data_IF_650540032722
#
_entry.id   IF_650540032722
#
_cell.length_a   1.000
_cell.length_b   1.000
_cell.length_c   1.000
_cell.angle_alpha   90.00
_cell.angle_beta   90.00
_cell.angle_gamma   90.00
#
_symmetry.space_group_name_H-M   'P 1'
#
loop_
_entity.id
_entity.type
_entity.pdbx_description
1 polymer ?
#
# COMPACT_ATOMS: atom_id res chain seq x y z
N UNK A 1 -24.15 44.06 -38.21
CA UNK A 1 -23.21 42.85 -37.69
C UNK A 1 -23.88 41.92 -37.08
N UNK A 2 -23.97 40.68 -37.33
CA UNK A 2 -24.60 40.16 -35.79
C UNK A 2 -22.90 39.20 -35.86
N UNK A 3 -22.11 39.60 -34.62
CA UNK A 3 -21.27 38.64 -34.19
C UNK A 3 -21.42 37.06 -33.12
N UNK A 4 -22.02 36.05 -34.07
CA UNK A 4 -22.02 34.94 -33.45
C UNK A 4 -20.91 34.58 -32.72
N UNK A 5 -20.62 34.91 -31.40
CA UNK A 5 -19.49 34.21 -30.53
C UNK A 5 -20.04 32.54 -30.53
N UNK A 6 -18.25 31.70 -30.90
CA UNK A 6 -18.84 30.49 -30.38
C UNK A 6 -19.66 30.23 -29.04
N UNK A 7 -20.33 29.02 -29.20
CA UNK A 7 -21.22 28.65 -28.03
C UNK A 7 -19.72 28.37 -26.52
N UNK A 8 -20.11 28.38 -25.42
CA UNK A 8 -19.61 27.52 -24.66
C UNK A 8 -19.47 25.81 -25.30
N UNK A 9 -20.60 25.38 -25.65
CA UNK A 9 -20.68 23.65 -26.20
C UNK A 9 -19.51 23.73 -27.38
N UNK A 10 -19.41 24.70 -28.06
CA UNK A 10 -18.33 24.15 -29.19
C UNK A 10 -16.89 24.46 -28.68
N UNK A 11 -16.63 25.30 -27.78
CA UNK A 11 -15.28 25.56 -26.64
C UNK A 11 -15.31 24.30 -26.12
N UNK A 12 -15.77 24.26 -25.23
CA UNK A 12 -16.14 22.32 -24.51
C UNK A 12 -15.24 21.64 -25.90
N UNK A 13 -15.87 21.30 -26.90
CA UNK A 13 -15.72 20.28 -27.75
C UNK A 13 -14.11 20.50 -28.15
N UNK A 14 -14.11 21.54 -28.50
CA UNK A 14 -12.41 21.95 -29.11
C UNK A 14 -11.55 21.39 -27.63
N UNK A 15 -11.76 22.10 -26.53
CA UNK A 15 -10.98 21.53 -24.95
C UNK A 15 -11.04 20.30 -24.80
N UNK A 16 -12.22 19.22 -25.54
CA UNK A 16 -12.02 17.93 -25.38
C UNK A 16 -10.56 17.15 -25.88
N UNK A 17 -9.66 16.90 -25.32
CA UNK A 17 -8.89 16.07 -26.00
C UNK A 17 -8.91 14.88 -26.53
N UNK A 18 -9.52 15.10 -27.45
CA UNK A 18 -9.91 13.42 -28.51
C UNK A 18 -9.01 12.75 -28.16
N UNK A 19 -7.57 12.66 -28.37
CA UNK A 19 -6.44 12.12 -28.11
C UNK A 19 -5.81 11.29 -27.30
N UNK A 20 -6.13 12.04 -26.01
CA UNK A 20 -6.19 11.15 -24.73
C UNK A 20 -7.08 10.40 -24.00
N UNK A 21 -6.79 8.70 -23.63
CA UNK A 21 -7.89 8.31 -23.38
C UNK A 21 -8.31 8.78 -21.61
N UNK A 22 -9.73 8.82 -21.73
CA UNK A 22 -10.11 10.20 -20.58
C UNK A 22 -10.43 9.35 -19.54
N UNK A 23 -10.29 7.86 -19.74
CA UNK A 23 -10.25 6.85 -18.39
C UNK A 23 -9.39 5.84 -18.81
N UNK A 24 -8.85 5.25 -18.48
CA UNK A 24 -7.32 4.09 -17.98
C UNK A 24 -8.35 3.19 -17.04
N UNK A 25 -8.39 1.64 -17.51
CA UNK A 25 -8.96 0.53 -16.96
C UNK A 25 -8.52 0.22 -15.68
N UNK A 26 -9.26 0.13 -14.98
CA UNK A 26 -8.85 0.10 -13.64
C UNK A 26 -7.41 -1.20 -13.19
N UNK A 27 -7.54 -2.33 -14.06
CA UNK A 27 -6.54 -3.42 -13.87
C UNK A 27 -5.10 -2.92 -14.75
N UNK A 28 -4.79 -1.62 -15.52
CA UNK A 28 -4.00 -1.09 -15.78
C UNK A 28 -2.94 0.05 -14.37
N UNK A 29 -3.85 0.10 -13.61
CA UNK A 29 -3.32 1.01 -12.82
C UNK A 29 -3.01 -0.02 -11.89
N UNK A 30 -3.25 -1.42 -11.97
CA UNK A 30 -3.19 -2.25 -10.70
C UNK A 30 -1.89 -2.25 -10.72
N UNK A 31 -1.15 -2.47 -11.71
CA UNK A 31 0.03 -2.75 -12.26
C UNK A 31 0.93 -1.98 -10.76
N UNK A 32 0.50 -0.17 -11.26
CA UNK A 32 1.59 1.00 -10.85
C UNK A 32 1.36 1.01 -8.79
N UNK A 33 0.06 0.23 -8.48
CA UNK A 33 -0.60 -0.04 -7.23
C UNK A 33 0.21 -0.98 -6.42
N UNK A 34 0.49 -2.16 -7.12
CA UNK A 34 1.20 -2.85 -6.81
C UNK A 34 2.58 -2.83 -6.85
N UNK A 35 3.02 -1.86 -8.17
CA UNK A 35 4.41 -1.75 -7.39
C UNK A 35 4.94 -0.55 -6.76
N UNK A 36 4.07 -0.01 -6.58
CA UNK A 36 4.12 1.03 -5.73
C UNK A 36 4.29 1.08 -4.15
N UNK A 37 3.55 0.48 -4.29
CA UNK A 37 3.31 -0.74 -2.77
C UNK A 37 4.48 -1.23 -2.34
N UNK A 38 4.88 -2.43 -3.16
CA UNK A 38 6.43 -2.87 -3.43
C UNK A 38 7.68 -1.73 -3.18
N UNK A 39 7.84 -1.22 -3.91
CA UNK A 39 9.11 -0.27 -3.99
C UNK A 39 8.61 0.91 -2.83
N UNK A 40 7.59 1.90 -2.81
CA UNK A 40 7.81 3.07 -2.63
C UNK A 40 7.59 3.00 -1.10
N UNK A 41 6.42 1.92 -0.56
CA UNK A 41 5.64 2.18 0.56
C UNK A 41 6.68 1.48 1.12
N UNK A 42 6.69 -0.25 1.11
CA UNK A 42 7.17 -0.91 2.12
C UNK A 42 8.66 -1.26 1.58
N UNK A 43 9.35 -1.16 0.31
CA UNK A 43 10.32 -1.29 0.14
C UNK A 43 11.44 -0.33 0.04
N UNK A 44 10.77 1.17 0.60
CA UNK A 44 11.99 2.42 0.11
C UNK A 44 12.16 2.74 1.43
N UNK A 45 12.08 4.23 1.72
CA UNK A 45 12.60 5.09 2.58
C UNK A 45 11.79 4.42 4.14
N UNK A 46 11.12 4.29 3.60
CA UNK A 46 10.41 3.30 5.28
C UNK A 46 11.13 2.33 5.79
N UNK A 47 11.00 1.28 4.85
CA UNK A 47 12.00 -0.20 5.26
C UNK A 47 13.35 0.42 5.68
N UNK A 48 14.06 1.38 4.66
CA UNK A 48 15.85 2.08 5.09
C UNK A 48 15.75 2.42 6.63
N UNK A 49 14.86 3.16 6.91
CA UNK A 49 15.19 3.88 8.15
C UNK A 49 14.32 3.32 9.51
N UNK A 50 13.89 2.27 8.82
CA UNK A 50 13.10 1.46 10.29
C UNK A 50 13.63 0.61 11.00
N UNK A 51 14.58 -0.05 9.56
CA UNK A 51 15.65 -1.49 10.19
C UNK A 51 16.72 -0.77 11.26
N UNK A 52 16.94 0.58 10.81
CA UNK A 52 17.91 1.26 12.24
C UNK A 52 17.14 1.42 13.03
N UNK A 53 16.06 2.33 12.90
CA UNK A 53 15.52 2.67 14.49
C UNK A 53 14.88 1.10 15.04
N UNK A 54 14.79 0.29 14.54
CA UNK A 54 14.68 -0.82 15.51
C UNK A 54 15.60 -2.16 15.56
N UNK A 55 16.89 -1.71 15.29
CA UNK A 55 18.19 -2.61 15.60
C UNK A 55 18.01 -3.86 14.50
N UNK A 56 17.39 -3.66 13.74
CA UNK A 56 18.32 -4.89 12.75
C UNK A 56 19.00 -4.49 12.18
N UNK A 57 19.26 -3.07 11.11
CA UNK A 57 20.93 -2.97 10.64
C UNK A 57 21.29 -1.34 11.73
N UNK A 58 22.30 -0.95 11.19
CA UNK A 58 23.16 0.46 11.91
C UNK A 58 23.52 1.27 10.95
N UNK A 59 22.94 2.54 11.30
CA UNK A 59 23.08 3.42 10.12
C UNK A 59 24.57 3.38 10.36
N UNK A 60 25.77 3.61 9.31
CA UNK A 60 26.92 3.79 9.49
C UNK A 60 27.75 4.92 9.00
N UNK A 61 26.90 5.70 8.11
CA UNK A 61 27.44 7.35 7.22
C UNK A 61 26.11 7.69 7.10
N UNK A 62 26.27 8.79 7.18
CA UNK A 62 25.38 10.12 6.73
C UNK A 62 24.18 10.16 6.82
N UNK A 63 22.99 10.63 6.50
CA UNK A 63 21.59 10.59 7.22
C UNK A 63 21.12 9.00 8.11
N UNK A 64 21.72 7.76 8.02
CA UNK A 64 21.56 6.83 8.21
C UNK A 64 22.30 6.71 9.82
N UNK A 65 23.76 7.61 10.06
CA UNK A 65 24.15 7.59 11.12
C UNK A 65 23.37 8.50 12.03
N UNK A 66 22.86 9.55 11.58
CA UNK A 66 21.99 11.00 11.94
C UNK A 66 21.13 10.29 12.39
N UNK A 67 20.19 9.54 11.76
CA UNK A 67 18.71 8.65 12.29
C UNK A 67 18.82 7.79 13.44
N UNK A 68 20.53 7.12 13.36
CA UNK A 68 20.40 5.88 14.43
C UNK A 68 20.66 6.86 15.60
N UNK A 69 21.77 7.70 15.75
CA UNK A 69 22.13 8.61 16.79
C UNK A 69 21.22 9.64 17.21
N UNK A 70 20.21 9.66 16.90
CA UNK A 70 18.89 10.58 16.63
C UNK A 70 19.40 12.51 16.86
N UNK A 71 20.45 12.52 16.61
CA UNK A 71 21.40 13.80 16.45
C UNK A 71 20.83 15.11 15.53
N UNK A 72 19.69 14.44 14.60
CA UNK A 72 19.01 14.70 13.73
C UNK A 72 17.58 14.72 13.88
N UNK A 73 16.37 15.75 14.25
CA UNK A 73 14.84 15.18 14.27
C UNK A 73 14.34 15.70 12.44
N UNK A 74 13.68 14.31 12.60
CA UNK A 74 13.36 14.50 11.27
C UNK A 74 12.04 15.26 11.08
N UNK A 75 11.87 16.11 9.60
CA UNK A 75 11.33 17.01 9.31
C UNK A 75 10.26 16.87 8.15
N UNK A 76 9.07 17.68 8.14
CA UNK A 76 8.29 17.84 6.72
C UNK A 76 9.10 16.97 5.77
N UNK A 77 10.42 17.54 5.56
CA UNK A 77 11.37 17.79 4.09
C UNK A 77 11.98 16.85 3.93
N UNK A 78 12.05 16.06 5.42
CA UNK A 78 13.26 14.78 5.52
C UNK A 78 13.11 13.62 5.24
N UNK A 79 12.89 12.31 6.07
CA UNK A 79 13.23 11.35 6.62
C UNK A 79 11.78 10.70 5.87
N UNK A 80 10.62 11.13 6.16
CA UNK A 80 9.44 10.71 5.75
C UNK A 80 8.29 11.36 4.80
N UNK A 81 9.26 11.83 4.48
CA UNK A 81 8.12 13.27 3.40
C UNK A 81 7.78 12.31 1.94
N UNK A 82 8.77 11.15 1.61
CA UNK A 82 8.71 10.54 -0.05
C UNK A 82 7.66 9.99 0.62
N UNK A 83 7.90 9.02 1.59
CA UNK A 83 6.66 7.55 2.28
C UNK A 83 5.83 8.67 2.37
N UNK A 84 5.33 9.57 3.38
CA UNK A 84 3.31 10.32 3.17
C UNK A 84 3.47 10.53 1.85
N UNK A 85 4.28 10.93 0.54
CA UNK A 85 3.31 11.45 -0.05
C UNK A 85 3.02 10.43 -1.49
N UNK A 86 4.05 9.20 -1.16
CA UNK A 86 3.68 7.95 -1.90
C UNK A 86 2.54 6.98 -1.58
N UNK A 87 2.31 6.84 -0.13
CA UNK A 87 1.23 6.47 0.55
C UNK A 87 -0.11 6.81 0.30
N UNK A 88 -0.13 8.18 0.20
CA UNK A 88 -1.39 9.22 -0.41
C UNK A 88 -1.54 8.53 -2.39
N UNK A 89 -0.83 8.86 -3.02
CA UNK A 89 -0.03 8.27 -4.17
C UNK A 89 -1.30 7.35 -4.46
N UNK A 90 -0.98 6.05 -3.73
CA UNK A 90 -1.11 4.60 -4.06
C UNK A 90 -2.32 4.33 -3.65
N UNK A 91 -2.79 4.86 -2.18
CA UNK A 91 -3.75 5.15 -1.76
C UNK A 91 -4.94 5.84 -2.47
N UNK A 92 -4.80 6.78 -3.60
CA UNK A 92 -5.27 7.51 -4.51
C UNK A 92 -5.61 6.21 -5.59
N UNK A 93 -4.21 6.27 -6.45
CA UNK A 93 -4.48 5.00 -7.31
C UNK A 93 -5.32 3.87 -7.12
N UNK A 94 -5.35 3.17 -5.75
CA UNK A 94 -6.24 2.08 -5.36
C UNK A 94 -7.82 2.53 -5.54
N UNK A 95 -7.86 3.51 -5.01
CA UNK A 95 -9.58 4.23 -4.98
C UNK A 95 -10.22 4.22 -6.05
N UNK A 96 -9.36 4.56 -6.90
CA UNK A 96 -9.74 5.00 -8.07
C UNK A 96 -10.43 3.59 -8.89
N UNK A 97 -9.06 2.58 -8.96
CA UNK A 97 -9.72 1.02 -9.30
C UNK A 97 -10.94 1.22 -8.76
N UNK A 98 -11.00 0.96 -7.16
CA UNK A 98 -11.96 0.59 -6.68
C UNK A 98 -13.95 1.19 -7.14
N UNK A 99 -13.09 2.36 -6.96
CA UNK A 99 -14.87 3.39 -7.72
C UNK A 99 -15.12 2.70 -9.25
N UNK A 100 -14.20 2.45 -10.18
CA UNK A 100 -14.24 2.37 -11.45
C UNK A 100 -14.91 0.70 -11.30
N UNK A 101 -14.23 -0.16 -10.68
CA UNK A 101 -14.92 -1.64 -10.39
C UNK A 101 -16.21 -1.62 -9.42
N UNK A 102 -16.64 -0.32 -8.91
CA UNK A 102 -17.82 -0.23 -8.29
C UNK A 102 -19.50 -0.09 -9.09
N UNK A 103 -20.32 -0.68 -8.16
CA UNK A 103 -21.94 -0.16 -9.23
C UNK A 103 -21.54 0.96 -10.14
N UNK A 104 -22.19 0.92 -11.32
CA UNK A 104 -21.89 2.24 -12.08
C UNK A 104 -20.65 2.97 -12.34
N UNK A 105 -19.71 1.81 -12.03
CA UNK A 105 -18.26 2.12 -12.87
C UNK A 105 -18.35 1.96 -14.27
N UNK A 106 -17.14 2.24 -14.91
CA UNK A 106 -16.61 1.79 -16.11
C UNK A 106 -16.50 0.10 -16.44
N UNK A 107 -15.42 -0.01 -14.91
CA UNK A 107 -15.14 -1.29 -15.00
C UNK A 107 -15.99 -2.13 -14.09
N UNK A 108 -17.45 -2.17 -14.26
CA UNK A 108 -18.40 -3.15 -12.59
C UNK A 108 -18.21 -4.32 -13.54
N UNK A 109 -17.88 -5.36 -12.53
CA UNK A 109 -18.05 -6.82 -12.67
C UNK A 109 -16.79 -7.64 -12.61
N UNK A 110 -15.62 -6.65 -12.75
CA UNK A 110 -14.46 -6.93 -12.77
C UNK A 110 -14.00 -6.99 -11.30
N UNK A 111 -14.52 -8.06 -10.20
CA UNK A 111 -14.07 -8.03 -8.55
C UNK A 111 -12.57 -8.63 -8.17
N UNK A 112 -12.42 -9.32 -9.08
CA UNK A 112 -10.85 -10.18 -8.78
C UNK A 112 -10.35 -8.50 -8.85
N UNK A 113 -9.97 -7.74 -9.73
CA UNK A 113 -9.17 -6.84 -10.02
C UNK A 113 -9.54 -4.99 -8.68
N UNK A 114 -11.04 -5.71 -8.43
CA UNK A 114 -11.58 -4.92 -7.46
C UNK A 114 -10.93 -4.89 -5.91
N UNK A 115 -11.50 -6.32 -5.82
CA UNK A 115 -10.52 -7.33 -3.87
C UNK A 115 -8.55 -6.86 -4.45
N UNK A 116 -7.85 -7.37 -5.27
CA UNK A 116 -7.16 -6.66 -4.98
C UNK A 116 -6.58 -5.38 -4.97
N UNK A 117 -7.31 -4.20 -5.26
CA UNK A 117 -6.89 -2.70 -5.17
C UNK A 117 -7.63 -2.10 -3.40
N UNK A 118 -8.27 -3.49 -3.55
CA UNK A 118 -8.98 -3.10 -1.56
C UNK A 118 -8.09 -3.51 -0.72
N UNK A 119 -7.21 -4.84 -1.03
CA UNK A 119 -6.50 -5.18 -0.21
C UNK A 119 -5.18 -4.33 -0.25
N UNK A 120 -4.59 -3.97 -1.38
CA UNK A 120 -3.59 -2.61 -1.09
C UNK A 120 -3.94 -1.43 -0.39
N UNK A 121 -5.13 -0.94 -0.71
CA UNK A 121 -6.28 0.17 -0.07
C UNK A 121 -5.77 -0.04 1.44
N UNK A 122 -6.43 -1.39 2.06
CA UNK A 122 -5.83 -1.64 2.66
C UNK A 122 -4.89 -1.72 3.85
N UNK A 123 -3.77 -2.04 3.05
CA UNK A 123 -2.66 -2.38 3.49
C UNK A 123 -2.19 -0.80 3.71
N UNK A 124 -1.97 0.11 2.49
CA UNK A 124 -1.65 1.50 2.62
C UNK A 124 -2.39 2.06 4.17
N UNK A 125 -3.32 2.16 3.86
CA UNK A 125 -4.24 2.78 5.10
C UNK A 125 -3.76 2.31 6.59
N UNK A 126 -3.42 0.69 6.61
CA UNK A 126 -2.49 0.30 7.83
C UNK A 126 -1.32 0.68 8.04
N UNK A 127 -0.28 1.33 6.79
CA UNK A 127 0.80 1.80 7.12
C UNK A 127 0.62 3.15 7.39
N UNK A 128 0.00 4.08 6.94
CA UNK A 128 -0.72 5.30 7.21
C UNK A 128 -0.70 5.28 9.14
N UNK A 129 -1.54 4.50 9.54
CA UNK A 129 -2.16 4.63 10.85
C UNK A 129 -0.61 4.03 11.60
N UNK A 130 -0.08 3.23 11.40
CA UNK A 130 1.28 2.66 12.10
C UNK A 130 2.42 3.56 12.65
N UNK A 131 2.43 4.42 10.86
CA UNK A 131 3.52 5.19 10.54
C UNK A 131 3.20 6.45 11.54
N UNK A 132 2.02 7.05 10.97
CA UNK A 132 1.83 8.88 11.35
C UNK A 132 0.59 8.89 12.67
N UNK A 133 -0.10 7.53 12.94
CA UNK A 133 -1.05 7.71 14.37
C UNK A 133 -2.49 8.54 13.46
N UNK A 134 -2.88 9.28 14.31
CA UNK A 134 -3.83 10.18 13.53
C UNK A 134 -3.62 11.08 12.82
N UNK A 135 -4.04 10.52 11.20
CA UNK A 135 -3.47 11.19 9.74
C UNK A 135 -4.53 11.18 8.99
N UNK A 136 -5.05 12.19 8.10
CA UNK A 136 -6.22 12.00 7.07
C UNK A 136 -6.37 10.85 6.28
N UNK A 137 -7.13 10.00 6.27
CA UNK A 137 -7.71 8.67 5.52
C UNK A 137 -8.88 8.37 4.92
N UNK A 138 -10.48 8.85 5.36
CA UNK A 138 -11.41 8.46 5.32
C UNK A 138 -12.28 9.64 4.06
N UNK A 139 -11.41 10.95 4.45
CA UNK A 139 -11.46 11.81 2.85
C UNK A 139 -10.47 11.98 1.84
N UNK A 140 -9.45 11.55 2.62
CA UNK A 140 -7.96 12.00 1.87
C UNK A 140 -8.01 11.04 0.73
N UNK A 141 -7.74 11.10 -1.01
CA UNK A 141 -7.09 10.78 -1.99
C UNK A 141 -8.82 10.07 -2.32
N UNK A 142 -9.72 10.77 -2.25
CA UNK A 142 -10.49 11.03 -3.55
C UNK A 142 -10.61 11.61 -4.23
N UNK A 143 -11.12 10.89 -5.61
CA UNK A 143 -11.56 11.97 -6.81
C UNK A 143 -12.69 11.66 -6.91
N UNK A 144 -12.65 12.79 -7.97
CA UNK A 144 -14.28 12.92 -8.98
C UNK A 144 -14.28 12.44 -10.05
N UNK A 145 -14.90 12.42 -10.82
CA UNK A 145 -15.05 11.98 -12.42
C UNK A 145 -13.91 12.43 -13.01
N UNK A 146 -13.57 13.76 -12.85
CA UNK A 146 -12.45 14.60 -13.72
C UNK A 146 -11.02 14.24 -12.99
N UNK A 147 -11.01 13.66 -11.91
CA UNK A 147 -9.65 13.23 -11.71
C UNK A 147 -9.13 14.07 -10.25
N UNK A 148 -10.30 14.95 -10.16
CA UNK A 148 -9.91 16.49 -9.54
C UNK A 148 -10.01 15.82 -7.38
N UNK A 149 -9.76 16.26 -6.69
CA UNK A 149 -9.68 15.75 -5.49
C UNK A 149 -10.93 16.47 -4.60
N UNK A 150 -12.12 15.48 -4.11
CA UNK A 150 -13.04 15.76 -3.33
C UNK A 150 -13.17 16.54 -2.11
N UNK A 151 -11.97 16.41 -1.85
CA UNK A 151 -11.70 17.19 -0.20
C UNK A 151 -10.11 17.74 -0.42
N UNK A 152 -10.27 18.97 -0.65
CA UNK A 152 -9.24 20.21 -0.68
C UNK A 152 -8.36 20.25 0.74
N UNK A 153 -9.14 20.05 2.08
CA UNK A 153 -8.56 19.59 3.17
C UNK A 153 -9.46 18.90 3.68
N UNK A 154 -9.05 17.24 4.05
CA UNK A 154 -9.41 15.94 4.40
C UNK A 154 -9.11 16.43 5.84
N UNK A 155 -10.29 15.83 6.73
CA UNK A 155 -10.02 15.59 8.16
C UNK A 155 -9.47 14.58 8.55
N UNK A 156 -8.35 15.18 9.50
CA UNK A 156 -7.81 14.60 10.51
C UNK A 156 -8.96 12.71 10.77
N UNK A 157 -8.59 11.64 10.75
CA UNK A 157 -8.75 10.66 11.48
C UNK A 157 -7.96 10.08 12.34
N UNK A 158 -8.52 9.61 13.43
CA UNK A 158 -8.53 8.94 14.22
C UNK A 158 -7.46 7.61 13.86
N UNK A 159 -6.42 7.00 14.71
CA UNK A 159 -5.74 5.92 13.96
C UNK A 159 -6.40 4.82 13.90
N UNK A 160 -7.39 4.78 15.39
CA UNK A 160 -8.31 3.99 15.37
C UNK A 160 -9.33 3.27 14.22
N UNK A 161 -9.46 4.48 14.27
CA UNK A 161 -10.88 4.52 12.47
C UNK A 161 -10.40 4.41 10.76
N UNK A 162 -8.80 4.70 11.19
CA UNK A 162 -8.24 4.53 10.10
C UNK A 162 -7.92 2.77 10.23
N UNK A 163 -7.34 2.63 11.36
CA UNK A 163 -7.56 0.69 10.81
C UNK A 163 -9.02 0.00 11.16
N UNK A 164 -10.43 0.79 11.41
CA UNK A 164 -11.49 0.02 10.90
C UNK A 164 -11.86 0.27 9.39
N UNK A 165 -11.18 1.70 9.00
CA UNK A 165 -11.48 1.22 7.68
C UNK A 165 -10.70 0.43 6.64
N UNK A 166 -8.93 -0.11 7.00
CA UNK A 166 -8.63 -0.36 6.67
C UNK A 166 -8.96 -2.53 6.80
N UNK A 167 -9.79 -2.59 7.52
CA UNK A 167 -10.36 -3.63 8.13
C UNK A 167 -11.41 -4.01 7.28
N UNK A 168 -12.78 -2.81 7.11
CA UNK A 168 -12.97 -2.80 6.01
C UNK A 168 -12.85 -2.66 4.49
N UNK A 169 -12.28 -2.45 4.14
CA UNK A 169 -11.66 -3.04 2.77
C UNK A 169 -10.99 -4.36 2.58
N UNK A 170 -10.53 -5.08 3.64
CA UNK A 170 -10.24 -6.17 3.87
C UNK A 170 -11.75 -7.46 3.74
N UNK A 171 -12.67 -6.90 4.38
CA UNK A 171 -13.47 -7.60 4.31
C UNK A 171 -14.58 -7.48 3.05
N UNK A 172 -14.07 -6.30 2.26
CA UNK A 172 -14.99 -6.19 0.79
C UNK A 172 -14.22 -6.89 0.23
N UNK A 173 -12.92 -6.87 -0.22
CA UNK A 173 -11.69 -7.81 -0.46
C UNK A 173 -12.50 -9.10 -0.53
N UNK A 174 -12.50 -9.79 0.53
CA UNK A 174 -12.87 -10.76 0.82
C UNK A 174 -13.78 -11.21 -0.11
N UNK A 175 -15.04 -10.44 0.14
CA UNK A 175 -16.55 -10.72 -0.65
C UNK A 175 -16.50 -10.43 -2.19
N UNK A 176 -15.20 -9.81 -2.93
CA UNK A 176 -15.47 -9.29 -4.06
C UNK A 176 -14.39 -10.93 -4.78
N UNK A 177 -13.42 -10.80 -4.25
CA UNK A 177 -11.94 -12.19 -4.51
C UNK A 177 -12.76 -13.95 -4.83
N UNK A 178 -13.74 -13.91 -4.38
CA UNK A 178 -14.97 -14.85 -3.82
C UNK A 178 -15.73 -15.09 -5.34
N UNK A 179 -15.91 -13.79 -5.97
CA UNK A 179 -16.51 -13.94 -7.02
C UNK A 179 -16.23 -13.93 -8.71
N UNK A 180 -16.22 -14.27 -9.86
CA UNK A 180 -16.13 -14.19 -11.10
C UNK A 180 -16.16 -13.45 -11.69
N UNK A 181 -14.69 -12.65 -12.22
CA UNK A 181 -14.24 -11.43 -12.96
C UNK A 181 -14.65 -11.38 -14.29
N UNK A 182 -14.77 -10.45 -15.39
CA UNK A 182 -15.27 -10.16 -16.66
C UNK A 182 -14.21 -10.12 -17.33
N UNK A 183 -12.65 -9.88 -16.87
CA UNK A 183 -11.87 -9.64 -17.50
C UNK A 183 -10.55 -10.41 -16.52
N UNK A 184 -9.40 -10.99 -17.11
CA UNK A 184 -8.59 -11.92 -16.30
C UNK A 184 -7.77 -10.69 -16.08
N UNK A 185 -6.88 -10.17 -15.06
CA UNK A 185 -6.00 -8.83 -14.82
C UNK A 185 -4.92 -10.03 -14.63
N UNK A 186 -4.48 -11.01 -14.73
CA UNK A 186 -2.84 -11.82 -14.66
C UNK A 186 -1.95 -10.95 -15.65
N UNK A 187 -2.23 -10.49 -16.60
CA UNK A 187 -1.06 -9.80 -17.34
C UNK A 187 -0.70 -8.59 -16.75
N UNK A 188 -1.01 -7.52 -15.61
CA UNK A 188 -1.62 -6.27 -15.10
C UNK A 188 -0.57 -7.05 -13.32
N UNK A 189 -1.29 -8.22 -12.73
CA UNK A 189 -1.00 -8.37 -11.34
C UNK A 189 0.51 -9.04 -11.74
N UNK A 190 1.67 -8.45 -11.01
CA UNK A 190 2.80 -9.04 -10.96
C UNK A 190 3.05 -9.34 -9.27
N UNK A 191 2.25 -9.52 -8.84
CA UNK A 191 2.01 -10.81 -7.44
C UNK A 191 1.67 -11.84 -7.69
N UNK A 192 0.75 -12.50 -8.28
CA UNK A 192 -0.08 -13.58 -7.94
C UNK A 192 -0.49 -14.01 -9.15
N UNK A 193 0.16 -12.68 -10.35
CA UNK A 193 -0.72 -13.53 -11.39
C UNK A 193 -1.94 -13.79 -11.96
N UNK A 194 -3.16 -12.83 -11.26
CA UNK A 194 -4.52 -13.13 -11.34
C UNK A 194 -5.12 -14.04 -10.37
N UNK A 195 -4.28 -14.52 -9.31
CA UNK A 195 -4.45 -16.26 -9.10
C UNK A 195 -5.52 -15.26 -7.36
N UNK A 196 -6.83 -15.05 -7.43
CA UNK A 196 -7.69 -15.14 -6.60
C UNK A 196 -7.61 -15.20 -5.05
N UNK A 197 -7.19 -16.65 -5.08
CA UNK A 197 -7.58 -17.81 -3.88
C UNK A 197 -6.02 -16.75 -2.90
N UNK A 198 -4.39 -16.92 -3.87
CA UNK A 198 -3.99 -16.09 -2.73
C UNK A 198 -3.71 -14.67 -2.71
N UNK A 199 -4.35 -14.35 -3.40
CA UNK A 199 -4.93 -12.79 -2.56
C UNK A 199 -5.99 -12.57 -1.55
N UNK A 200 -7.25 -13.42 -1.77
CA UNK A 200 -7.69 -13.98 -0.43
C UNK A 200 -7.48 -14.49 1.03
N UNK A 201 -5.99 -15.16 0.51
CA UNK A 201 -5.47 -15.52 1.78
C UNK A 201 -4.48 -14.40 1.97
N UNK A 202 -3.75 -13.65 1.29
CA UNK A 202 -3.13 -12.42 1.49
C UNK A 202 -4.04 -11.48 2.28
N UNK A 203 -5.41 -11.33 2.21
CA UNK A 203 -6.69 -10.37 3.02
C UNK A 203 -6.59 -11.35 4.38
N UNK A 204 -6.56 -12.72 4.38
CA UNK A 204 -6.82 -13.23 6.01
C UNK A 204 -5.48 -12.95 6.56
N UNK A 205 -4.18 -13.08 6.28
CA UNK A 205 -3.02 -12.84 6.60
C UNK A 205 -2.61 -11.11 7.06
N UNK A 206 -3.21 -10.62 6.29
CA UNK A 206 -3.41 -8.70 6.89
C UNK A 206 -4.74 -8.93 7.88
N UNK A 207 -5.51 -9.31 8.35
CA UNK A 207 -6.88 -9.39 9.31
C UNK A 207 -5.65 -9.98 10.26
N UNK A 208 -5.39 -10.54 10.15
CA UNK A 208 -4.89 -11.74 11.76
C UNK A 208 -3.51 -10.54 12.14
N UNK A 209 -2.91 -10.54 10.97
CA UNK A 209 -1.75 -8.85 11.15
C UNK A 209 -2.47 -7.58 12.01
N UNK A 210 -3.36 -7.21 11.63
CA UNK A 210 -3.89 -5.87 11.82
C UNK A 210 -4.55 -5.91 13.72
N UNK A 211 -5.39 -7.32 13.41
CA UNK A 211 -6.32 -7.67 15.01
C UNK A 211 -4.52 -8.02 16.23
N UNK A 212 -3.63 -8.09 15.45
CA UNK A 212 -2.60 -8.32 16.48
C UNK A 212 -2.26 -6.77 16.73
N UNK A 213 -1.79 -6.08 15.84
CA UNK A 213 -1.57 -4.50 16.19
C UNK A 213 -2.60 -3.85 16.76
N UNK A 214 -3.22 -4.27 17.31
CA UNK A 214 -4.47 -3.66 18.11
C UNK A 214 -4.72 -4.54 19.48
N UNK A 215 -4.00 -5.65 19.51
CA UNK A 215 -4.61 -6.76 20.74
C UNK A 215 -4.32 -5.71 21.98
N UNK A 216 -3.01 -4.39 21.89
CA UNK A 216 -2.67 -4.27 23.26
C UNK A 216 -4.26 -3.06 23.86
N UNK A 217 -5.29 -2.75 22.88
CA UNK A 217 -6.13 -1.84 23.15
C UNK A 217 -7.47 -2.28 22.96
N UNK A 218 -7.07 -4.22 23.03
CA UNK A 218 -8.46 -4.73 22.62
C UNK A 218 -9.30 -4.73 24.30
N UNK A 219 -10.35 -4.83 24.72
CA UNK A 219 -11.47 -4.78 25.62
C UNK A 219 -11.71 -6.53 26.02
N UNK A 220 -11.39 -7.55 24.81
CA UNK A 220 -11.77 -9.08 25.02
C UNK A 220 -10.16 -9.48 23.91
N UNK A 221 -9.18 -9.78 24.64
CA UNK A 221 -7.70 -10.27 24.02
C UNK A 221 -7.93 -11.70 23.48
N UNK A 222 -9.04 -12.41 24.65
CA UNK A 222 -9.19 -13.84 23.81
C UNK A 222 -9.82 -13.54 22.67
N UNK A 223 -10.98 -12.99 22.86
CA UNK A 223 -11.90 -13.03 21.67
C UNK A 223 -11.49 -12.76 20.43
N UNK A 224 -10.54 -11.60 20.65
CA UNK A 224 -9.54 -11.35 19.47
C UNK A 224 -8.66 -12.02 19.13
N UNK A 225 -8.03 -12.79 19.72
CA UNK A 225 -6.99 -13.88 19.43
C UNK A 225 -7.42 -15.09 19.06
N UNK A 226 -8.74 -15.39 19.46
CA UNK A 226 -9.36 -16.29 18.58
C UNK A 226 -9.73 -15.95 17.45
N UNK A 227 -10.12 -14.61 17.10
CA UNK A 227 -10.45 -14.01 15.20
C UNK A 227 -8.95 -14.23 14.82
N UNK A 228 -8.03 -13.97 15.56
CA UNK A 228 -6.43 -13.99 14.82
C UNK A 228 -6.09 -15.58 14.49
N UNK A 229 -6.58 -16.41 15.06
CA UNK A 229 -5.96 -17.60 15.20
C UNK A 229 -7.36 -18.55 13.65
N UNK A 230 -8.74 -17.93 13.75
CA UNK A 230 -9.20 -18.04 12.71
C UNK A 230 -8.85 -17.15 11.21
N UNK A 231 -8.58 -16.47 11.21
CA UNK A 231 -8.11 -15.78 9.86
C UNK A 231 -6.73 -16.17 9.53
N UNK A 232 -5.69 -16.99 10.42
CA UNK A 232 -4.71 -17.87 10.21
C UNK A 232 -4.91 -18.98 9.85
N UNK A 233 -5.81 -19.44 10.03
CA UNK A 233 -6.44 -20.79 8.95
C UNK A 233 -6.96 -20.65 7.64
N UNK A 234 -7.48 -19.49 7.66
CA UNK A 234 -7.68 -19.10 6.39
C UNK A 234 -6.38 -18.60 5.61
N UNK A 235 -5.02 -18.14 6.22
CA UNK A 235 -3.97 -17.65 5.27
C UNK A 235 -3.38 -18.61 4.73
N UNK A 236 -2.08 -17.60 4.68
CA UNK A 236 -0.68 -18.83 3.54
C UNK A 236 -1.09 -19.95 4.44
N UNK A 237 -0.58 -21.02 3.99
CA UNK A 237 -0.41 -22.54 4.30
C UNK A 237 1.47 -22.90 3.84
N UNK A 238 2.50 -21.77 3.02
CA UNK A 238 3.50 -22.27 2.85
C UNK A 238 4.24 -21.29 1.98
N UNK A 239 5.55 -21.54 1.36
CA UNK A 239 6.15 -19.83 0.94
C UNK A 239 5.80 -19.80 -0.26
N UNK A 240 5.22 -20.64 -1.10
CA UNK A 240 4.95 -20.16 -2.26
C UNK A 240 3.29 -19.50 -2.64
N UNK A 241 2.52 -19.42 -1.70
CA UNK A 241 1.53 -18.47 -1.22
C UNK A 241 1.78 -16.99 -0.61
N UNK A 242 3.34 -16.63 -0.04
CA UNK A 242 3.31 -15.49 0.29
C UNK A 242 3.39 -14.35 -0.73
N UNK A 243 3.03 -12.96 -0.37
CA UNK A 243 2.94 -11.93 -0.73
C UNK A 243 4.42 -11.54 -0.70
N UNK A 244 5.25 -12.00 -2.04
CA UNK A 244 6.63 -11.88 -2.17
C UNK A 244 6.47 -11.17 -3.58
N UNK A 245 6.87 -9.56 -4.01
CA UNK A 245 7.12 -8.89 -5.02
C UNK A 245 8.64 -9.34 -5.55
N UNK A 246 8.89 -9.76 -6.50
CA UNK A 246 9.73 -10.57 -6.76
C UNK A 246 10.59 -10.07 -8.54
N UNK A 247 9.74 -8.84 -8.98
CA UNK A 247 9.99 -8.56 -10.62
C UNK A 247 10.98 -7.48 -10.14
N UNK A 248 12.23 -8.07 -10.34
CA UNK A 248 13.23 -7.21 -10.24
C UNK A 248 14.47 -7.40 -11.63
N UNK A 249 14.84 -6.47 -11.83
CA UNK A 249 15.49 -6.67 -13.26
C UNK A 249 16.79 -5.39 -13.40
N UNK A 250 17.95 -5.60 -14.06
CA UNK A 250 18.87 -4.73 -14.19
C UNK A 250 18.48 -3.25 -14.18
N UNK A 251 17.49 -3.10 -14.61
CA UNK A 251 16.74 -0.95 -14.64
C UNK A 251 15.89 -1.48 -13.26
N UNK A 252 15.43 -1.94 -12.86
CA UNK A 252 14.33 -1.80 -11.67
C UNK A 252 15.08 -2.74 -10.45
N UNK A 253 16.14 -2.62 -10.01
CA UNK A 253 16.74 -2.99 -8.81
C UNK A 253 15.56 -3.12 -7.52
N UNK A 254 16.13 -4.23 -6.32
CA UNK A 254 15.51 -4.37 -5.63
C UNK A 254 15.82 -2.88 -4.59
N UNK A 255 14.67 -1.91 -3.79
CA UNK A 255 15.39 -0.72 -3.22
C UNK A 255 16.31 -0.54 -2.30
N UNK A 256 16.28 -1.58 -1.40
CA UNK A 256 17.37 -1.72 -0.30
C UNK A 256 18.45 -2.55 -1.02
N UNK A 257 18.86 -3.52 -1.70
CA UNK A 257 19.72 -3.68 -2.67
C UNK A 257 20.31 -2.24 -3.10
N UNK A 258 19.67 -1.48 -4.32
CA UNK A 258 20.27 -0.61 -5.04
C UNK A 258 20.36 0.45 -3.91
N UNK A 259 20.08 0.30 -2.94
CA UNK A 259 20.47 1.52 -1.55
C UNK A 259 22.35 1.24 -0.98
N UNK A 260 21.75 -0.18 -1.00
CA UNK A 260 23.04 -0.65 -0.59
C UNK A 260 24.41 -0.44 -1.52
N UNK A 261 24.39 -0.82 -2.65
CA UNK A 261 25.02 -0.73 -3.72
C UNK A 261 25.53 0.89 -3.49
N UNK A 262 24.66 1.52 -3.63
CA UNK A 262 25.22 3.26 -3.83
C UNK A 262 25.62 3.94 -2.84
N UNK A 263 25.32 3.69 -1.46
CA UNK A 263 25.91 4.52 -0.43
C UNK A 263 26.69 3.21 0.92
N UNK A 264 26.28 2.12 0.70
CA UNK A 264 27.00 0.98 2.17
C UNK A 264 26.51 2.11 3.00
N UNK A 265 25.54 2.87 3.34
CA UNK A 265 25.00 3.64 4.57
C UNK A 265 24.58 2.38 5.63
N UNK A 266 24.42 1.46 5.44
CA UNK A 266 23.87 0.56 6.57
C UNK A 266 24.64 -0.80 6.80
N UNK A 267 24.91 -1.21 7.54
CA UNK A 267 25.56 -1.98 8.20
C UNK A 267 24.93 -3.40 8.97
N UNK A 268 25.15 -4.78 9.52
CA UNK A 268 24.59 -5.41 10.37
C UNK A 268 24.57 -5.03 11.77
N UNK A 269 23.72 -5.10 12.09
CA UNK A 269 23.39 -4.63 14.05
C UNK A 269 24.28 -5.71 14.69
N UNK A 270 24.91 -5.32 15.79
CA UNK A 270 25.15 -6.14 16.81
C UNK A 270 23.92 -6.51 17.93
N UNK A 271 23.12 -5.92 17.96
CA UNK A 271 22.09 -5.95 18.69
C UNK A 271 21.21 -7.61 18.11
N UNK A 272 21.04 -7.29 16.66
CA UNK A 272 20.55 -8.64 15.69
C UNK A 272 21.40 -9.76 15.86
N UNK A 273 22.98 -9.14 16.00
CA UNK A 273 23.21 -10.38 15.60
C UNK A 273 23.99 -11.20 17.03
N UNK A 274 23.34 -10.23 18.13
CA UNK A 274 23.38 -11.12 19.78
C UNK A 274 22.49 -11.94 20.03
N UNK A 275 21.24 -11.25 19.16
CA UNK A 275 20.34 -12.08 19.25
C UNK A 275 19.95 -13.42 19.05
N UNK A 276 20.58 -13.31 17.15
CA UNK A 276 20.56 -14.45 16.46
C UNK A 276 20.96 -15.83 17.00
N UNK A 277 22.37 -15.05 17.58
CA UNK A 277 23.31 -15.91 18.92
C UNK A 277 22.67 -16.40 19.67
N UNK A 278 22.18 -15.95 20.49
CA UNK A 278 21.43 -16.55 21.87
C UNK A 278 20.58 -17.34 21.89
N UNK A 279 19.37 -17.19 20.53
CA UNK A 279 18.53 -17.86 20.01
C UNK A 279 19.05 -19.14 19.46
N UNK A 280 20.46 -19.89 18.75
CA UNK A 280 20.92 -19.92 17.94
C UNK A 280 20.40 -20.28 16.44
N UNK A 281 19.97 -19.16 16.34
CA UNK A 281 19.00 -18.96 14.85
C UNK A 281 19.77 -19.24 13.53
N UNK A 282 19.50 -20.16 12.66
CA UNK A 282 20.58 -20.93 11.53
C UNK A 282 20.62 -19.14 10.93
N UNK A 283 20.17 -18.58 10.69
CA UNK A 283 20.27 -17.19 9.58
C UNK A 283 21.54 -16.19 10.11
N UNK A 284 21.94 -16.96 11.52
CA UNK A 284 23.55 -16.04 11.73
C UNK A 284 24.68 -16.86 11.14
N UNK A 285 25.05 -17.84 10.20
CA UNK A 285 25.73 -18.82 9.73
C UNK A 285 25.85 -18.34 8.44
#
# INVERSE_FOLDING_TARGET
VVLSGCSEDAMDRINKDHGHTQSVAGRFILTDVITSTAFSNAGGDLNTYLSSYIEYEVGVDNQLYYAETRESEPTSSSTFNNTWNNLYSTLKSARIIINQCSDGGIDYGNYTTKGMAEVLAAYNCALIADMFGDAPCSQAALVDENGSPVYLNPKMDKQEDIYKQAMQYLDDAIADLQQEDLIDPSSQDLLYQGDAEKWLKFAYALKARYTMHLLQRSTNKDADMEKVLEYVSKSFKNTEEQAAFSVYDVNNINPLYGFFKARAALGASESMRSKLAEYNDPRLS
#
